data_IF_581403212508
#
_entry.id   IF_581403212508
#
_cell.length_a   1.000
_cell.length_b   1.000
_cell.length_c   1.000
_cell.angle_alpha   90.00
_cell.angle_beta   90.00
_cell.angle_gamma   90.00
#
_symmetry.space_group_name_H-M   'P 1'
#
loop_
_entity.id
_entity.type
_entity.pdbx_description
1 polymer ?
#
# COMPACT_ATOMS: atom_id res chain seq x y z
N UNK A 1 7.87 25.19 -1.41
CA UNK A 1 8.28 24.63 -1.34
C UNK A 1 9.79 24.57 -2.39
N UNK A 2 10.63 23.87 -1.89
CA UNK A 2 12.02 23.81 -3.07
C UNK A 2 11.88 22.39 -4.14
N UNK A 3 12.81 22.92 -4.63
CA UNK A 3 13.00 21.55 -5.72
C UNK A 3 13.55 20.18 -5.11
N UNK A 4 14.33 20.80 -3.77
CA UNK A 4 14.82 19.67 -3.06
C UNK A 4 13.89 19.10 -2.28
N UNK A 5 12.44 19.80 -1.60
CA UNK A 5 11.79 19.35 -0.98
C UNK A 5 10.48 18.53 -1.83
N UNK A 6 10.59 19.09 -3.44
CA UNK A 6 9.87 18.26 -4.37
C UNK A 6 10.19 16.70 -4.53
N UNK A 7 11.97 16.55 -4.75
CA UNK A 7 12.95 15.62 -5.06
C UNK A 7 12.52 14.24 -3.63
N UNK A 8 12.62 15.17 -2.68
CA UNK A 8 12.53 13.89 -1.44
C UNK A 8 10.78 13.61 -0.77
N UNK A 9 9.99 14.52 -1.41
CA UNK A 9 8.55 14.30 -1.69
C UNK A 9 7.77 12.98 -2.42
N UNK A 10 8.82 13.45 -3.86
CA UNK A 10 8.70 11.86 -4.78
C UNK A 10 9.29 10.34 -4.20
N UNK A 11 10.78 10.67 -3.83
CA UNK A 11 11.38 9.88 -3.42
C UNK A 11 10.26 9.06 -1.84
N UNK A 12 9.51 9.45 -1.18
CA UNK A 12 8.88 9.19 -0.39
C UNK A 12 7.85 8.64 -0.42
N UNK A 13 7.09 9.06 -1.46
CA UNK A 13 5.71 8.82 -2.31
C UNK A 13 5.95 7.17 -2.99
N UNK A 14 7.47 7.20 -3.85
CA UNK A 14 7.67 5.74 -4.34
C UNK A 14 8.03 4.92 -3.11
N UNK A 15 8.80 5.09 -1.97
CA UNK A 15 9.05 4.25 -1.08
C UNK A 15 7.64 3.95 -0.37
N UNK A 16 6.52 4.49 -0.71
CA UNK A 16 5.69 4.05 0.18
C UNK A 16 4.35 3.05 -0.82
N UNK A 17 4.48 3.11 -1.98
CA UNK A 17 4.41 2.62 -3.22
C UNK A 17 5.26 0.72 -3.00
N UNK A 18 6.81 0.91 -3.03
CA UNK A 18 7.47 -0.12 -2.09
C UNK A 18 6.98 -1.02 -1.62
N UNK A 19 6.79 -0.33 0.02
CA UNK A 19 6.40 -0.34 1.41
C UNK A 19 4.79 -1.20 0.87
N UNK A 20 4.17 -1.04 0.44
CA UNK A 20 2.65 -1.42 0.38
C UNK A 20 2.84 -2.94 -0.68
N UNK A 21 3.75 -2.62 -1.87
CA UNK A 21 4.31 -3.93 -2.24
C UNK A 21 4.98 -5.10 -1.77
N UNK A 22 5.26 -4.74 -0.57
CA UNK A 22 6.17 -5.49 0.24
C UNK A 22 5.17 -6.28 1.52
N UNK A 23 4.63 -5.34 1.94
CA UNK A 23 3.03 -5.57 2.40
C UNK A 23 2.74 -6.81 1.78
N UNK A 24 1.99 -6.45 0.51
CA UNK A 24 1.15 -7.52 -0.10
C UNK A 24 1.67 -8.33 -0.14
N UNK A 25 3.58 -9.12 -0.77
CA UNK A 25 4.01 -10.17 -0.51
C UNK A 25 4.71 -10.90 0.82
N UNK A 26 4.22 -10.29 2.62
CA UNK A 26 4.46 -10.61 3.35
C UNK A 26 3.01 -11.34 4.05
N UNK A 27 2.23 -10.42 3.04
CA UNK A 27 0.84 -10.84 3.48
C UNK A 27 0.25 -12.16 3.21
N UNK A 28 0.35 -12.52 1.73
CA UNK A 28 0.57 -13.68 0.35
C UNK A 28 1.24 -14.76 1.37
N UNK A 29 2.57 -14.73 1.90
CA UNK A 29 3.04 -15.62 2.57
C UNK A 29 2.32 -16.35 3.78
N UNK A 30 1.90 -15.34 4.33
CA UNK A 30 1.11 -15.27 5.83
C UNK A 30 0.12 -16.17 5.78
N UNK A 31 -0.92 -15.98 4.33
CA UNK A 31 -2.33 -16.34 4.18
C UNK A 31 -1.77 -17.80 3.30
N UNK A 32 -0.73 -18.25 3.06
CA UNK A 32 -0.45 -19.57 2.26
C UNK A 32 -0.18 -20.63 3.78
N UNK A 33 0.85 -20.13 4.60
CA UNK A 33 1.24 -20.22 5.95
C UNK A 33 -0.05 -20.95 7.00
N UNK A 34 -0.92 -20.02 7.02
CA UNK A 34 -2.24 -20.12 7.56
C UNK A 34 -3.16 -21.02 6.80
N UNK A 35 -3.73 -21.22 5.47
CA UNK A 35 -4.03 -21.89 5.07
C UNK A 35 -3.41 -23.52 5.02
N UNK A 36 -2.19 -23.73 4.92
CA UNK A 36 -1.39 -24.73 5.07
C UNK A 36 -1.34 -25.45 6.64
N UNK A 37 -2.02 -24.29 7.25
CA UNK A 37 -1.78 -25.00 9.08
C UNK A 37 -3.27 -25.78 9.20
N UNK A 38 -3.95 -24.78 8.30
CA UNK A 38 -5.52 -25.38 8.33
C UNK A 38 -5.55 -26.80 7.89
N UNK A 39 -5.15 -26.30 6.79
CA UNK A 39 -4.95 -27.88 5.75
C UNK A 39 -4.76 -28.86 6.58
N UNK A 40 -3.37 -29.03 7.53
CA UNK A 40 -2.77 -29.90 8.57
C UNK A 40 -3.60 -30.53 9.61
N UNK A 41 -4.11 -28.92 9.88
CA UNK A 41 -4.80 -29.32 11.45
C UNK A 41 -6.42 -30.21 11.49
N UNK A 42 -7.40 -30.00 10.09
CA UNK A 42 -8.03 -30.96 8.93
C UNK A 42 -7.50 -32.37 8.31
N UNK A 43 -6.60 -32.51 8.86
CA UNK A 43 -5.95 -33.78 7.97
C UNK A 43 -6.70 -35.10 8.11
N UNK A 44 -6.83 -35.06 9.39
CA UNK A 44 -8.00 -36.83 9.46
C UNK A 44 -9.43 -36.09 9.90
N UNK A 45 -10.06 -35.18 9.56
CA UNK A 45 -11.23 -34.33 10.11
C UNK A 45 -12.19 -34.33 8.89
N UNK A 46 -13.24 -33.42 9.20
CA UNK A 46 -13.87 -32.91 7.72
C UNK A 46 -13.38 -31.53 7.80
N UNK A 47 -12.84 -30.76 6.63
CA UNK A 47 -13.06 -29.42 5.91
C UNK A 47 -14.05 -28.61 6.50
N UNK A 48 -14.35 -27.71 7.32
CA UNK A 48 -15.57 -26.74 7.49
C UNK A 48 -15.49 -25.91 8.95
N UNK A 49 -16.41 -25.43 9.52
CA UNK A 49 -16.31 -25.07 11.04
C UNK A 49 -16.18 -26.17 11.48
N UNK A 50 -16.28 -25.72 13.35
CA UNK A 50 -16.09 -26.55 14.05
C UNK A 50 -17.18 -27.51 14.02
N UNK A 51 -18.42 -27.02 14.19
CA UNK A 51 -19.40 -27.77 14.26
C UNK A 51 -19.84 -28.94 12.92
N UNK A 52 -19.21 -28.58 11.37
CA UNK A 52 -19.02 -29.82 10.82
C UNK A 52 -17.65 -30.83 10.98
N UNK A 53 -17.72 -31.47 12.19
CA UNK A 53 -16.29 -31.78 12.38
C UNK A 53 -14.81 -31.28 12.52
N UNK A 54 -14.33 -30.43 12.20
CA UNK A 54 -13.45 -29.83 12.25
C UNK A 54 -12.39 -28.79 13.45
N UNK A 55 -11.63 -28.89 13.23
CA UNK A 55 -10.95 -28.78 14.41
C UNK A 55 -11.10 -27.28 15.21
N UNK A 56 -11.42 -26.96 16.04
CA UNK A 56 -12.11 -25.40 16.80
C UNK A 56 -10.82 -24.64 16.79
N UNK A 57 -9.47 -25.25 16.54
CA UNK A 57 -8.51 -24.54 16.22
C UNK A 57 -8.18 -23.93 15.12
N UNK A 58 -8.59 -24.99 14.18
CA UNK A 58 -8.38 -24.24 12.80
C UNK A 58 -9.60 -23.78 11.78
N UNK A 59 -11.01 -23.39 13.02
CA UNK A 59 -11.99 -22.66 12.54
C UNK A 59 -11.57 -21.32 13.06
N UNK A 60 -10.49 -21.01 14.45
CA UNK A 60 -10.09 -19.96 14.82
C UNK A 60 -9.12 -19.40 14.20
N UNK A 61 -8.21 -19.81 13.42
CA UNK A 61 -6.77 -19.46 12.49
C UNK A 61 -7.71 -18.63 11.20
N UNK A 62 -8.58 -19.84 10.62
CA UNK A 62 -9.29 -18.80 9.46
C UNK A 62 -9.81 -17.59 10.56
N UNK A 63 -11.04 -17.35 11.21
CA UNK A 63 -11.05 -16.44 11.65
C UNK A 63 -10.18 -15.65 11.92
N UNK A 64 -9.24 -15.50 12.31
CA UNK A 64 -8.28 -14.79 12.59
C UNK A 64 -7.65 -14.46 10.88
N UNK A 65 -7.23 -15.14 9.89
CA UNK A 65 -6.76 -15.13 8.93
C UNK A 65 -7.61 -13.73 7.92
N UNK A 66 -8.92 -14.40 7.92
CA UNK A 66 -9.70 -13.35 7.75
C UNK A 66 -9.80 -11.42 8.15
N UNK A 67 -9.70 -11.72 9.38
CA UNK A 67 -9.61 -10.18 10.57
C UNK A 67 -8.04 -9.58 9.73
N UNK A 68 -7.27 -10.44 10.31
CA UNK A 68 -5.87 -9.77 9.21
C UNK A 68 -6.15 -9.32 8.18
N UNK A 69 -6.38 -10.20 7.11
CA UNK A 69 -6.57 -9.62 6.02
C UNK A 69 -7.23 -8.35 5.52
N UNK A 70 -8.58 -8.15 6.40
CA UNK A 70 -9.28 -6.52 6.48
C UNK A 70 -7.85 -5.68 6.70
N UNK A 71 -7.07 -6.20 7.91
CA UNK A 71 -5.92 -4.75 8.69
C UNK A 71 -5.40 -4.81 7.30
N UNK A 72 -4.63 -5.94 6.66
CA UNK A 72 -3.99 -5.50 5.55
C UNK A 72 -4.72 -4.85 4.45
N UNK A 73 -5.26 -4.46 4.14
CA UNK A 73 -6.31 -4.10 2.95
C UNK A 73 -6.73 -3.12 3.62
N UNK A 74 -6.75 -2.47 5.16
CA UNK A 74 -7.04 -0.86 5.17
C UNK A 74 -5.96 -0.46 4.71
N UNK A 75 -4.33 -0.99 5.48
CA UNK A 75 -2.74 -0.49 5.49
C UNK A 75 -2.19 0.14 3.99
N UNK A 76 -2.76 -1.01 2.92
CA UNK A 76 -2.59 -1.03 1.56
C UNK A 76 -2.82 0.03 1.05
N UNK A 77 -4.73 0.30 1.39
CA UNK A 77 -5.12 1.79 1.02
C UNK A 77 -4.93 3.21 1.77
N UNK A 78 -4.66 2.79 3.05
CA UNK A 78 -3.61 4.31 3.29
C UNK A 78 -2.18 4.36 2.98
N UNK A 79 -1.69 3.31 2.55
CA UNK A 79 0.08 3.83 2.07
C UNK A 79 -0.34 4.26 0.33
N UNK A 80 -1.88 3.80 -0.26
CA UNK A 80 -2.06 4.08 -1.42
C UNK A 80 -2.35 5.51 -1.18
N UNK A 81 -3.42 6.32 -0.37
CA UNK A 81 -3.86 7.34 -0.59
C UNK A 81 -2.77 8.66 0.27
N UNK A 82 -2.07 8.31 1.18
CA UNK A 82 -1.29 9.12 0.83
C UNK A 82 0.40 8.92 0.07
N UNK A 83 0.45 7.93 -1.00
CA UNK A 83 1.39 8.43 -2.09
C UNK A 83 0.56 8.96 -3.17
N UNK A 84 -0.72 8.84 -3.04
CA UNK A 84 -1.17 10.03 -4.40
C UNK A 84 -1.50 11.12 -3.95
N UNK A 85 -1.43 11.36 -2.55
CA UNK A 85 -1.42 12.84 -2.21
C UNK A 85 -0.33 13.66 -2.46
N UNK A 86 0.77 12.96 -2.27
CA UNK A 86 2.41 13.34 -2.28
C UNK A 86 2.09 13.41 -3.83
N UNK A 87 2.29 12.63 -4.71
CA UNK A 87 2.45 12.94 -6.37
C UNK A 87 1.79 13.71 -6.31
N UNK A 88 0.39 14.04 -6.51
CA UNK A 88 -0.59 14.82 -6.25
C UNK A 88 -0.10 16.52 -6.54
N UNK A 89 0.80 16.88 -4.87
CA UNK A 89 1.39 17.89 -4.34
C UNK A 89 2.28 18.40 -5.26
N UNK A 90 3.31 17.55 -5.23
CA UNK A 90 4.49 17.62 -6.23
C UNK A 90 4.08 17.68 -7.48
N UNK A 91 3.63 17.21 -8.33
CA UNK A 91 2.88 17.62 -9.30
C UNK A 91 2.39 19.45 -10.04
N UNK A 92 1.87 19.29 -8.98
CA UNK A 92 0.81 20.90 -8.32
C UNK A 92 2.23 21.80 -8.57
N UNK A 93 3.24 21.33 -7.65
CA UNK A 93 4.30 22.39 -7.64
C UNK A 93 5.14 22.47 -8.37
N UNK A 94 5.56 21.14 -9.02
CA UNK A 94 6.25 21.46 -10.56
C UNK A 94 5.68 22.11 -11.73
N UNK A 95 4.71 22.07 -11.97
CA UNK A 95 3.55 22.92 -12.69
C UNK A 95 3.42 24.29 -12.72
N UNK A 96 3.53 24.67 -11.32
CA UNK A 96 3.51 26.00 -10.80
C UNK A 96 4.69 26.52 -11.54
N UNK A 97 5.99 26.06 -10.73
CA UNK A 97 7.47 26.52 -10.97
C UNK A 97 7.73 26.65 -12.66
N UNK A 98 7.19 25.86 -13.06
CA UNK A 98 7.33 26.09 -14.59
C UNK A 98 6.88 27.11 -15.31
N UNK A 99 5.28 27.34 -15.02
CA UNK A 99 4.27 28.49 -15.27
C UNK A 99 5.77 30.12 -15.21
N UNK A 100 5.84 29.99 -13.17
CA UNK A 100 6.26 31.18 -13.07
C UNK A 100 8.16 31.44 -13.63
N UNK A 101 8.72 30.45 -14.43
CA UNK A 101 9.71 30.17 -14.82
C UNK A 101 9.43 31.23 -16.53
N UNK A 102 8.36 30.66 -16.82
CA UNK A 102 8.06 30.91 -18.02
C UNK A 102 7.52 32.40 -18.03
N UNK A 103 6.85 32.47 -17.23
CA UNK A 103 6.58 34.24 -16.68
C UNK A 103 8.10 35.29 -16.77
N UNK A 104 8.58 34.66 -15.73
CA UNK A 104 9.63 35.32 -15.51
C UNK A 104 10.51 35.37 -17.09
N UNK A 105 10.67 34.50 -17.64
CA UNK A 105 11.50 34.34 -19.00
C UNK A 105 10.91 35.38 -20.18
N UNK A 106 9.22 35.43 -19.92
CA UNK A 106 8.83 36.26 -20.68
C UNK A 106 8.85 37.93 -20.39
N UNK A 107 9.27 38.02 -18.89
CA UNK A 107 9.46 39.40 -18.77
C UNK A 107 10.84 40.07 -18.63
N UNK A 108 11.94 38.76 -18.53
CA UNK A 108 12.95 39.19 -18.98
C UNK A 108 13.71 39.13 -20.17
N UNK A 109 12.61 39.09 -21.02
CA UNK A 109 12.99 38.79 -22.53
C UNK A 109 12.60 40.51 -23.09
N UNK A 110 13.63 41.99 -22.80
CA UNK A 110 13.50 43.17 -22.81
C UNK A 110 13.61 43.17 -24.50
N UNK A 111 12.84 43.80 -25.43
CA UNK A 111 13.30 43.77 -27.19
C UNK A 111 14.29 42.81 -27.27
N UNK A 112 13.57 42.25 -28.18
CA UNK A 112 13.89 41.83 -29.54
C UNK A 112 13.33 41.64 -30.78
#
# INVERSE_FOLDING_TARGET
>A
MSKTDTDRMDQAANSLVELRGETARVDDRADEDTLSAVKGLNKHTAPGPPDAGSWMTAGSLMTMDMRWGEQVTHLKNMLQDISDRMHTTTGHYTRTEQEERARMASVHTPFG
#
